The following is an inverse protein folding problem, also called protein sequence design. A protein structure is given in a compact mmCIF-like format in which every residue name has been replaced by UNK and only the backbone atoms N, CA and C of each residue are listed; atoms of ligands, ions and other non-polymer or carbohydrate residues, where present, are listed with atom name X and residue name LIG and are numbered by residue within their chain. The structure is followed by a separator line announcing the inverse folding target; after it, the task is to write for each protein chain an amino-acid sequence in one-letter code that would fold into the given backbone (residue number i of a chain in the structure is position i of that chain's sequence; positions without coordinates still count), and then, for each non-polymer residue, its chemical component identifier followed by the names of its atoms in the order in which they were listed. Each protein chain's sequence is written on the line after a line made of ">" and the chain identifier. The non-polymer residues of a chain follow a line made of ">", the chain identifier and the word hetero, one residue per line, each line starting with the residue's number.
data_IF_939459410396
#
_entry.id   IF_939459410396
#
_cell.length_a   1.000
_cell.length_b   1.000
_cell.length_c   1.000
_cell.angle_alpha   90.00
_cell.angle_beta   90.00
_cell.angle_gamma   90.00
#
_symmetry.space_group_name_H-M   'P 1'
#
loop_
_entity.id
_entity.type
_entity.pdbx_description
1 polymer ?
#
# COMPACT_ATOMS: atom_id res chain seq x y z
N UNK A 1 -35.31 -18.32 17.24
CA UNK A 1 -33.97 -18.87 16.70
C UNK A 1 -33.82 -17.66 15.99
N UNK A 2 -32.95 -17.53 15.02
CA UNK A 2 -32.85 -15.88 14.37
C UNK A 2 -33.23 -17.15 12.96
N UNK A 3 -34.11 -16.64 12.08
CA UNK A 3 -34.64 -17.29 11.03
C UNK A 3 -33.64 -16.79 9.71
N UNK A 4 -32.24 -17.58 8.79
CA UNK A 4 -31.40 -16.88 8.14
C UNK A 4 -32.04 -16.36 6.96
N UNK A 5 -33.07 -16.56 6.51
CA UNK A 5 -33.63 -16.30 5.48
C UNK A 5 -34.26 -14.94 5.24
N UNK A 6 -34.68 -14.56 6.58
CA UNK A 6 -35.26 -13.40 6.41
C UNK A 6 -34.05 -12.45 7.19
N UNK A 7 -32.83 -12.97 7.48
CA UNK A 7 -31.88 -12.25 7.66
C UNK A 7 -31.34 -11.57 6.41
N UNK A 8 -31.33 -12.29 5.23
CA UNK A 8 -31.01 -12.23 4.31
C UNK A 8 -31.71 -11.27 3.20
N UNK A 9 -33.40 -11.69 3.46
CA UNK A 9 -34.11 -11.26 2.41
C UNK A 9 -34.93 -9.48 3.10
N UNK A 10 -34.54 -9.30 4.34
CA UNK A 10 -35.30 -7.92 4.62
C UNK A 10 -33.93 -7.27 4.96
N UNK A 11 -32.88 -7.28 4.03
CA UNK A 11 -31.63 -6.85 4.06
C UNK A 11 -31.22 -6.26 2.53
N UNK A 12 -31.41 -5.16 1.62
CA UNK A 12 -30.47 -5.03 0.70
C UNK A 12 -29.36 -4.12 1.09
N UNK A 13 -28.55 -4.50 0.34
CA UNK A 13 -27.17 -4.11 0.17
C UNK A 13 -26.30 -4.47 -1.38
N UNK A 14 -26.29 -3.17 -1.99
CA UNK A 14 -25.72 -2.39 -2.98
C UNK A 14 -24.31 -1.91 -2.78
N UNK A 15 -23.38 -2.47 -3.80
CA UNK A 15 -22.12 -1.75 -3.77
C UNK A 15 -22.02 -1.80 -4.87
N UNK A 16 -21.06 -0.65 -5.42
CA UNK A 16 -20.76 -0.06 -6.28
C UNK A 16 -19.39 0.29 -6.71
N UNK A 17 -18.61 -0.34 -7.42
CA UNK A 17 -17.16 0.51 -8.01
C UNK A 17 -16.58 0.83 -9.02
N UNK A 18 -16.43 1.84 -9.22
CA UNK A 18 -15.73 2.55 -10.48
C UNK A 18 -14.11 2.42 -9.89
N UNK A 19 -13.49 1.97 -11.14
CA UNK A 19 -11.65 1.89 -11.11
C UNK A 19 -10.82 1.84 -12.18
N UNK A 20 -10.64 3.43 -11.99
CA UNK A 20 -9.67 3.69 -13.56
C UNK A 20 -8.07 3.89 -12.92
N UNK A 21 -7.56 3.38 -14.04
CA UNK A 21 -5.91 3.17 -13.93
C UNK A 21 -5.42 3.30 -15.52
N UNK A 22 -4.70 4.67 -15.28
CA UNK A 22 -3.97 4.58 -16.69
C UNK A 22 -2.56 4.94 -16.24
N UNK A 23 -1.64 4.50 -17.03
CA UNK A 23 -0.59 4.75 -17.08
C UNK A 23 0.33 5.40 -18.09
N UNK A 24 1.10 6.33 -18.60
CA UNK A 24 1.90 6.40 -19.55
C UNK A 24 3.55 6.57 -19.33
N UNK A 25 4.58 6.05 -20.04
CA UNK A 25 5.64 6.29 -20.03
C UNK A 25 6.39 6.55 -21.53
N UNK A 26 7.76 6.97 -21.15
CA UNK A 26 8.49 7.45 -22.38
C UNK A 26 10.07 6.47 -22.20
N UNK A 27 10.32 5.61 -23.14
CA UNK A 27 11.66 5.23 -23.04
C UNK A 27 12.68 5.45 -23.27
N UNK A 28 14.05 6.01 -23.37
CA UNK A 28 14.62 6.86 -24.54
C UNK A 28 16.36 6.18 -24.15
N UNK A 29 16.90 5.40 -25.33
CA UNK A 29 18.28 5.14 -25.19
C UNK A 29 19.09 6.37 -25.80
N UNK A 30 19.77 6.75 -24.01
CA UNK A 30 20.58 8.18 -24.73
C UNK A 30 21.89 7.55 -25.33
N UNK A 31 22.61 6.69 -25.04
CA UNK A 31 23.67 6.02 -25.66
C UNK A 31 23.55 4.69 -25.19
N UNK A 32 24.47 3.95 -26.04
CA UNK A 32 24.65 2.38 -26.46
C UNK A 32 24.90 2.09 -24.67
N UNK A 33 23.47 1.02 -24.11
CA UNK A 33 23.34 1.08 -22.53
C UNK A 33 22.94 1.56 -21.67
N UNK A 34 22.73 2.91 -21.84
CA UNK A 34 21.56 4.13 -21.13
C UNK A 34 20.74 4.37 -21.85
N UNK A 35 19.35 4.02 -20.48
CA UNK A 35 18.74 4.28 -20.87
C UNK A 35 17.69 4.66 -19.95
N UNK A 36 17.47 5.93 -20.06
CA UNK A 36 16.23 6.84 -19.18
C UNK A 36 14.83 6.03 -18.99
N UNK A 37 13.87 5.80 -18.50
CA UNK A 37 12.81 5.45 -18.55
C UNK A 37 11.74 6.96 -17.40
N UNK A 38 10.68 7.24 -18.40
CA UNK A 38 10.03 7.65 -16.86
C UNK A 38 8.37 6.79 -17.05
N UNK A 39 7.80 6.95 -16.12
CA UNK A 39 6.28 6.72 -16.20
C UNK A 39 5.65 7.27 -15.24
N UNK A 40 4.49 7.38 -15.28
CA UNK A 40 3.45 8.16 -14.27
C UNK A 40 1.98 7.95 -14.71
N UNK A 41 1.52 7.30 -13.52
CA UNK A 41 0.34 6.17 -13.37
C UNK A 41 -0.59 7.49 -12.47
N UNK A 42 -1.81 7.18 -12.81
CA UNK A 42 -3.07 7.99 -12.43
C UNK A 42 -3.89 6.70 -11.98
N UNK A 43 -4.16 6.66 -10.76
CA UNK A 43 -5.42 5.56 -10.23
C UNK A 43 -6.70 6.86 -9.31
N UNK A 44 -8.04 6.06 -10.03
CA UNK A 44 -9.18 6.82 -9.48
C UNK A 44 -10.12 5.47 -9.22
N UNK A 45 -10.72 5.87 -7.67
CA UNK A 45 -11.27 4.72 -7.27
C UNK A 45 -12.30 4.99 -6.37
N UNK A 46 -13.49 4.77 -7.05
CA UNK A 46 -14.71 5.29 -6.35
C UNK A 46 -15.78 4.02 -5.76
N UNK A 47 -15.91 4.26 -4.74
CA UNK A 47 -16.90 3.08 -3.92
C UNK A 47 -18.18 3.48 -3.74
N UNK A 48 -19.21 3.08 -3.98
CA UNK A 48 -20.80 3.69 -3.22
C UNK A 48 -20.89 2.18 -2.10
N UNK A 49 -21.69 2.21 -1.76
CA UNK A 49 -21.99 1.61 -0.54
C UNK A 49 -23.62 2.27 -0.18
N UNK A 50 -24.74 1.21 -0.51
CA UNK A 50 -26.11 1.53 -0.20
C UNK A 50 -26.65 0.63 0.34
N UNK A 51 -27.22 0.64 2.16
CA UNK A 51 -27.89 -0.15 2.44
C UNK A 51 -29.20 -0.10 2.80
N UNK A 52 -30.19 -0.98 3.08
CA UNK A 52 -31.46 -0.67 4.04
C UNK A 52 -31.47 -2.51 4.42
N UNK A 53 -31.62 -1.96 5.59
CA UNK A 53 -32.32 -2.72 6.54
C UNK A 53 -33.86 -2.53 7.52
N UNK A 54 -34.47 -3.37 6.72
CA UNK A 54 -35.64 -3.66 7.07
C UNK A 54 -36.14 -3.35 8.93
N UNK A 55 -37.49 -2.74 9.36
CA UNK A 55 -37.54 -3.41 10.92
C UNK A 55 -38.34 -4.75 11.09
N UNK A 56 -38.12 -5.15 10.33
CA UNK A 56 -38.71 -6.98 10.10
C UNK A 56 -37.42 -7.76 10.61
N UNK A 57 -36.38 -6.94 9.82
CA UNK A 57 -34.88 -8.12 10.45
C UNK A 57 -34.16 -7.45 11.84
N UNK A 58 -34.00 -8.81 12.56
CA UNK A 58 -33.52 -9.17 13.61
C UNK A 58 -32.46 -8.00 14.11
N UNK A 59 -31.55 -7.67 13.49
CA UNK A 59 -30.45 -6.47 13.23
C UNK A 59 -31.53 -5.28 13.32
N UNK A 60 -32.27 -4.65 13.44
CA UNK A 60 -32.69 -3.57 13.00
C UNK A 60 -33.04 -2.39 14.15
N UNK A 61 -33.08 -1.64 13.87
CA UNK A 61 -33.45 -0.84 15.19
C UNK A 61 -34.61 -0.68 15.79
N UNK A 62 -35.24 -1.51 16.69
CA UNK A 62 -35.92 -1.18 17.96
C UNK A 62 -37.22 -1.76 17.06
N UNK A 63 -37.21 -2.63 16.40
CA UNK A 63 -38.24 -3.12 15.05
C UNK A 63 -38.53 -1.55 13.94
N UNK A 64 -37.69 -1.05 13.60
CA UNK A 64 -37.47 0.04 12.54
C UNK A 64 -36.33 -0.03 11.78
N UNK A 65 -36.92 0.48 10.36
CA UNK A 65 -35.60 0.54 9.48
C UNK A 65 -34.50 0.93 9.67
N UNK A 66 -33.21 0.53 9.00
CA UNK A 66 -32.56 1.57 9.07
C UNK A 66 -31.54 2.03 7.55
N UNK A 67 -31.32 2.81 7.35
CA UNK A 67 -30.32 2.88 6.28
C UNK A 67 -28.76 3.66 6.52
N UNK A 68 -27.91 3.48 5.08
CA UNK A 68 -26.38 3.94 5.42
C UNK A 68 -25.95 3.72 4.10
N UNK A 69 -25.63 4.63 3.63
CA UNK A 69 -24.35 5.37 2.84
C UNK A 69 -23.67 5.67 2.80
N UNK A 70 -22.44 5.30 2.27
CA UNK A 70 -20.59 5.28 2.09
C UNK A 70 -20.30 5.66 0.58
N UNK A 71 -19.90 6.80 0.26
CA UNK A 71 -19.13 7.43 -0.66
C UNK A 71 -17.85 7.47 -0.52
N UNK A 72 -16.68 6.96 -0.51
CA UNK A 72 -15.79 6.65 -0.58
C UNK A 72 -14.61 6.87 -2.32
N UNK A 73 -13.85 7.91 -1.88
CA UNK A 73 -13.21 7.99 -2.92
C UNK A 73 -11.13 8.39 -3.15
N UNK A 74 -10.58 7.56 -4.06
CA UNK A 74 -9.55 7.43 -3.69
C UNK A 74 -8.87 8.06 -4.97
N UNK A 75 -7.95 8.84 -4.94
CA UNK A 75 -6.69 8.80 -5.68
C UNK A 75 -5.78 8.95 -5.88
N UNK A 76 -4.96 8.01 -7.04
CA UNK A 76 -3.41 8.25 -6.18
C UNK A 76 -2.65 8.62 -8.02
N UNK A 77 -1.56 9.44 -7.63
CA UNK A 77 -0.63 9.76 -8.75
C UNK A 77 1.06 9.19 -8.03
N UNK A 78 1.11 8.19 -9.39
CA UNK A 78 2.92 8.16 -8.98
C UNK A 78 3.85 8.22 -10.38
N UNK A 79 4.69 8.93 -9.89
CA UNK A 79 5.84 9.61 -11.37
C UNK A 79 6.67 8.47 -10.56
N UNK A 80 8.08 7.25 -11.69
CA UNK A 80 8.99 6.39 -11.60
C UNK A 80 10.02 7.57 -13.09
N UNK A 81 11.24 7.72 -12.27
CA UNK A 81 11.97 8.19 -13.06
C UNK A 81 13.16 7.25 -13.04
N UNK A 82 13.43 6.35 -13.83
CA UNK A 82 14.89 5.78 -14.15
C UNK A 82 15.45 5.65 -14.81
N UNK A 83 17.04 6.07 -14.66
CA UNK A 83 18.65 5.66 -15.36
C UNK A 83 18.83 4.59 -15.40
N UNK A 84 18.85 3.95 -16.42
CA UNK A 84 19.97 2.49 -16.02
C UNK A 84 20.89 2.10 -17.21
N UNK A 85 21.98 2.16 -16.43
CA UNK A 85 23.25 1.93 -17.32
C UNK A 85 23.82 0.03 -17.49
N UNK A 86 23.71 -0.50 -18.63
CA UNK A 86 24.77 -1.82 -18.77
C UNK A 86 25.68 -1.78 -19.63
N UNK A 87 26.07 -2.55 -19.23
CA UNK A 87 27.57 -2.92 -20.61
C UNK A 87 28.40 -3.92 -19.66
N UNK A 88 29.00 -4.53 -20.89
CA UNK A 88 30.03 -6.22 -20.66
C UNK A 88 31.12 -5.38 -20.91
N UNK A 89 32.18 -5.69 -20.10
CA UNK A 89 33.55 -5.10 -20.22
C UNK A 89 34.15 -6.67 -20.39
N UNK A 90 35.58 -6.72 -21.71
CA UNK A 90 35.87 -7.39 -21.77
C UNK A 90 35.86 -9.01 -21.70
N UNK A 91 34.30 -9.09 -22.03
CA UNK A 91 33.53 -9.94 -22.21
C UNK A 91 33.13 -11.22 -20.65
N UNK A 92 34.05 -10.63 -19.77
CA UNK A 92 33.80 -11.21 -18.31
C UNK A 92 33.41 -10.69 -16.98
N UNK A 93 33.25 -9.07 -17.14
CA UNK A 93 32.88 -8.13 -16.75
C UNK A 93 31.60 -7.80 -16.95
N UNK A 94 30.30 -7.85 -16.18
CA UNK A 94 28.55 -7.61 -16.40
C UNK A 94 28.39 -6.58 -15.34
N UNK A 95 28.41 -5.41 -15.74
CA UNK A 95 27.89 -4.17 -14.65
C UNK A 95 26.08 -3.82 -15.03
N UNK A 96 25.94 -3.71 -14.35
CA UNK A 96 24.22 -2.88 -14.59
C UNK A 96 24.53 -2.20 -13.07
N UNK A 97 23.81 -0.72 -13.44
CA UNK A 97 23.88 0.64 -12.63
C UNK A 97 22.26 0.77 -12.67
N UNK A 98 21.54 0.86 -11.69
CA UNK A 98 20.05 1.66 -11.63
C UNK A 98 20.22 2.95 -10.82
N UNK A 99 20.00 3.68 -11.17
CA UNK A 99 19.67 5.39 -10.04
C UNK A 99 18.26 5.41 -10.26
N UNK A 100 17.22 6.27 -9.57
CA UNK A 100 15.67 6.25 -9.67
C UNK A 100 15.31 7.04 -8.70
N UNK A 101 14.50 8.16 -9.33
CA UNK A 101 13.68 8.88 -8.44
C UNK A 101 11.69 8.45 -8.52
N UNK A 102 11.36 7.90 -7.74
CA UNK A 102 10.03 7.77 -7.16
C UNK A 102 9.59 9.21 -6.40
N UNK A 103 7.72 8.94 -6.67
CA UNK A 103 7.15 10.18 -5.84
C UNK A 103 5.65 9.87 -6.23
N UNK A 104 5.12 9.19 -5.42
CA UNK A 104 3.57 9.25 -4.59
C UNK A 104 2.84 10.62 -4.08
N UNK A 105 1.40 10.21 -4.16
CA UNK A 105 0.46 10.88 -3.98
C UNK A 105 -0.68 10.49 -3.66
N UNK A 106 -1.15 10.10 -2.59
CA UNK A 106 -2.76 9.44 -2.30
C UNK A 106 -3.44 10.55 -1.59
N UNK A 107 -4.76 10.67 -2.19
CA UNK A 107 -5.63 11.51 -1.33
C UNK A 107 -7.01 10.32 -1.16
N UNK A 108 -7.31 10.54 -0.15
CA UNK A 108 -8.65 9.31 0.17
C UNK A 108 -9.69 10.60 0.78
N UNK A 109 -10.93 10.67 0.54
CA UNK A 109 -11.75 11.46 0.75
C UNK A 109 -13.32 9.73 1.09
N UNK A 110 -13.84 10.30 2.46
CA UNK A 110 -15.47 9.56 2.40
C UNK A 110 -16.10 10.23 3.15
N UNK A 111 -17.70 9.90 2.66
CA UNK A 111 -18.85 10.88 3.21
C UNK A 111 -19.59 9.43 3.05
N UNK A 112 -20.29 9.46 4.92
CA UNK A 112 -21.10 8.86 4.64
C UNK A 112 -22.25 8.88 5.53
N UNK A 113 -23.53 8.47 5.67
CA UNK A 113 -24.75 8.91 6.39
C UNK A 113 -26.05 7.80 6.67
N UNK A 114 -26.12 7.47 7.67
CA UNK A 114 -27.00 6.50 8.55
C UNK A 114 -28.27 7.52 8.89
N UNK A 115 -29.35 6.35 8.91
CA UNK A 115 -30.30 7.27 9.34
C UNK A 115 -31.35 5.94 9.86
N UNK A 116 -32.36 5.84 11.60
CA UNK A 116 -32.36 4.97 12.03
C UNK A 116 -33.90 5.33 11.59
N UNK A 117 -35.28 4.50 12.28
CA UNK A 117 -36.65 5.08 12.64
C UNK A 117 -37.71 5.63 11.62
N UNK A 118 -37.76 4.42 10.13
CA UNK A 118 -38.42 4.68 9.63
C UNK A 118 -39.21 4.18 9.93
N UNK A 119 -40.32 5.00 9.52
CA UNK A 119 -41.84 4.49 9.77
C UNK A 119 -42.42 4.12 7.78
N UNK A 120 -41.99 4.54 7.24
CA UNK A 120 -42.43 4.16 6.24
C UNK A 120 -40.81 3.95 5.26
N UNK A 121 -40.83 2.13 5.04
CA UNK A 121 -39.75 1.39 5.02
C UNK A 121 -39.71 1.60 3.14
N UNK A 122 -40.80 1.38 2.56
CA UNK A 122 -40.93 1.39 1.02
C UNK A 122 -39.74 1.95 0.10
N UNK A 123 -39.60 3.10 0.32
CA UNK A 123 -38.35 3.99 -0.08
C UNK A 123 -36.95 3.23 0.18
N UNK A 124 -36.89 2.56 1.03
CA UNK A 124 -35.15 2.11 1.92
C UNK A 124 -34.54 3.66 1.93
N UNK A 125 -33.01 3.14 1.17
CA UNK A 125 -31.63 4.14 1.58
C UNK A 125 -31.99 5.25 0.42
N UNK A 126 -33.20 5.17 -0.80
CA UNK A 126 -33.83 6.15 -1.45
C UNK A 126 -33.80 7.34 -0.64
N UNK A 127 -34.35 7.84 0.32
CA UNK A 127 -34.90 8.77 0.88
C UNK A 127 -34.80 8.54 2.57
N UNK A 128 -33.68 8.92 2.82
CA UNK A 128 -33.38 8.76 3.88
C UNK A 128 -33.95 10.08 5.05
N UNK A 129 -34.62 10.58 4.12
CA UNK A 129 -35.60 12.07 5.17
C UNK A 129 -36.67 11.70 5.80
N UNK A 130 -37.01 9.94 5.42
CA UNK A 130 -37.93 8.93 6.26
C UNK A 130 -37.68 8.88 7.27
N UNK A 131 -36.33 8.56 7.87
CA UNK A 131 -35.54 8.17 9.12
C UNK A 131 -35.67 9.42 10.20
N UNK A 132 -36.13 8.69 11.45
CA UNK A 132 -36.29 9.94 12.27
C UNK A 132 -35.25 10.77 12.83
N UNK A 133 -35.54 12.03 12.56
CA UNK A 133 -34.76 13.49 12.51
C UNK A 133 -33.53 13.43 13.56
N UNK A 134 -34.05 12.50 14.79
CA UNK A 134 -32.77 12.63 16.41
C UNK A 134 -31.98 11.53 15.75
N UNK A 135 -32.57 10.61 14.79
CA UNK A 135 -31.16 9.74 14.76
C UNK A 135 -30.90 9.56 13.26
N UNK A 136 -31.04 10.27 12.29
CA UNK A 136 -29.73 11.15 11.50
C UNK A 136 -28.22 11.24 11.91
N UNK A 137 -27.28 10.77 11.51
CA UNK A 137 -26.01 11.07 11.44
C UNK A 137 -25.40 11.31 10.13
N UNK A 138 -24.69 12.25 9.87
CA UNK A 138 -23.76 12.16 8.87
C UNK A 138 -22.38 12.85 9.13
N UNK A 139 -21.14 12.02 8.61
CA UNK A 139 -19.76 12.27 8.92
C UNK A 139 -19.19 12.58 7.79
N UNK A 140 -18.15 12.93 7.62
CA UNK A 140 -17.21 12.56 6.67
C UNK A 140 -15.46 12.71 7.38
N UNK A 141 -14.70 12.40 6.34
CA UNK A 141 -12.91 11.98 6.54
C UNK A 141 -12.14 12.36 5.36
N UNK A 142 -11.21 12.33 5.47
CA UNK A 142 -10.34 12.18 4.69
C UNK A 142 -8.60 12.39 4.79
N UNK A 143 -8.05 11.99 4.29
CA UNK A 143 -6.68 11.96 4.42
C UNK A 143 -5.78 12.15 3.17
N UNK A 144 -4.77 12.99 3.50
CA UNK A 144 -3.89 12.99 2.48
C UNK A 144 -2.19 12.68 2.75
N UNK A 145 -1.43 11.47 1.94
CA UNK A 145 0.03 11.42 1.98
C UNK A 145 0.56 10.93 0.70
N UNK A 146 2.00 11.48 1.27
CA UNK A 146 2.78 11.35 0.12
C UNK A 146 4.40 10.67 0.69
N UNK A 147 4.81 10.25 -0.55
CA UNK A 147 6.21 9.31 -0.50
C UNK A 147 7.21 9.70 -1.76
N UNK A 148 8.55 10.69 -1.52
CA UNK A 148 9.44 10.63 -2.19
C UNK A 148 10.74 9.36 -1.65
N UNK A 149 11.42 9.16 -2.99
CA UNK A 149 12.19 8.09 -3.05
C UNK A 149 13.13 8.54 -4.29
N UNK A 150 14.53 8.38 -3.20
CA UNK A 150 15.47 8.13 -4.09
C UNK A 150 15.84 6.56 -4.03
N UNK A 151 16.60 5.80 -5.08
CA UNK A 151 16.72 4.36 -5.03
C UNK A 151 18.17 4.43 -5.69
N UNK A 152 18.95 3.62 -5.77
CA UNK A 152 20.28 3.13 -6.30
C UNK A 152 20.39 1.59 -6.19
N UNK A 153 21.12 1.09 -7.22
CA UNK A 153 21.40 -0.31 -6.67
C UNK A 153 22.73 -0.61 -8.59
N UNK A 154 23.54 -1.27 -7.58
CA UNK A 154 24.46 -1.98 -8.67
C UNK A 154 24.89 -3.19 -8.51
N UNK A 155 24.47 -3.98 -9.61
CA UNK A 155 24.69 -5.56 -9.79
C UNK A 155 26.11 -5.25 -10.54
N UNK A 156 27.09 -6.34 -10.50
CA UNK A 156 28.09 -6.58 -11.16
C UNK A 156 28.29 -8.43 -11.20
N UNK A 157 28.85 -8.89 -12.22
CA UNK A 157 29.13 -10.18 -12.39
C UNK A 157 30.49 -10.16 -12.81
N UNK A 158 31.35 -10.78 -12.65
CA UNK A 158 32.76 -11.47 -13.28
C UNK A 158 32.90 -13.21 -13.63
N UNK A 159 32.62 -13.15 -14.99
CA UNK A 159 32.88 -14.07 -15.68
C UNK A 159 31.78 -15.59 -15.60
N UNK A 160 30.09 -14.88 -15.01
CA UNK A 160 28.98 -15.05 -14.79
C UNK A 160 29.17 -16.17 -12.85
N UNK A 161 30.34 -16.49 -12.73
CA UNK A 161 30.76 -16.75 -11.68
C UNK A 161 30.40 -15.95 -9.92
N UNK A 162 31.36 -15.21 -10.40
CA UNK A 162 31.10 -14.02 -8.58
C UNK A 162 30.15 -13.38 -9.04
N UNK A 163 28.97 -12.79 -8.28
CA UNK A 163 27.81 -12.02 -8.23
C UNK A 163 27.55 -11.12 -7.34
N UNK A 164 27.95 -9.72 -7.54
CA UNK A 164 27.65 -9.08 -6.28
C UNK A 164 26.65 -7.50 -6.16
N UNK A 165 25.97 -7.46 -5.59
CA UNK A 165 24.71 -6.73 -5.93
C UNK A 165 25.08 -5.49 -4.45
N UNK A 166 24.45 -4.43 -4.81
CA UNK A 166 24.78 -3.31 -3.52
C UNK A 166 23.81 -2.42 -4.36
N UNK A 167 22.41 -2.24 -3.17
CA UNK A 167 21.54 -1.17 -2.96
C UNK A 167 21.20 -0.36 -2.04
N UNK A 168 20.51 0.76 -2.39
CA UNK A 168 20.67 1.92 -1.35
C UNK A 168 19.15 2.31 -1.78
N UNK A 169 18.26 2.77 -0.38
CA UNK A 169 17.03 3.19 -0.85
C UNK A 169 16.80 4.19 0.03
N UNK A 170 16.67 5.52 -0.06
CA UNK A 170 15.86 6.77 0.81
C UNK A 170 14.58 6.94 0.54
N UNK A 171 13.70 6.79 1.51
CA UNK A 171 12.03 7.27 1.52
C UNK A 171 11.99 8.24 2.46
N UNK A 172 11.21 9.32 1.79
CA UNK A 172 10.72 10.58 2.79
C UNK A 172 8.93 9.93 2.32
N UNK A 173 8.58 10.21 3.81
CA UNK A 173 7.09 10.06 3.67
C UNK A 173 6.62 11.05 4.49
N UNK A 174 5.20 11.80 4.31
CA UNK A 174 4.81 13.02 4.77
C UNK A 174 3.75 12.00 6.17
N UNK A 175 3.76 10.88 6.10
CA UNK A 175 3.13 10.56 7.62
C UNK A 175 3.62 10.38 8.74
N UNK A 176 5.28 10.57 8.71
CA UNK A 176 5.98 10.55 10.00
C UNK A 176 6.54 12.05 10.10
N UNK A 177 7.29 12.05 11.88
CA UNK A 177 7.31 14.13 12.22
C UNK A 177 8.42 14.52 10.99
N UNK A 178 8.05 15.89 11.71
CA UNK A 178 9.19 16.96 10.51
C UNK A 178 10.51 16.15 10.25
N UNK A 179 11.16 16.19 11.40
CA UNK A 179 12.41 15.29 11.87
C UNK A 179 12.57 13.57 11.70
N UNK A 180 11.97 13.26 11.23
CA UNK A 180 12.25 11.56 11.16
C UNK A 180 11.06 11.71 9.63
N UNK A 181 10.88 12.31 8.79
CA UNK A 181 10.35 11.64 7.26
C UNK A 181 11.36 10.61 6.71
N UNK A 182 12.49 10.95 6.70
CA UNK A 182 13.34 10.16 5.93
C UNK A 182 13.83 9.07 6.68
N UNK A 183 13.70 7.78 6.03
CA UNK A 183 14.30 6.24 6.02
C UNK A 183 15.13 6.04 4.93
N UNK A 184 16.96 5.13 5.59
CA UNK A 184 17.60 4.75 4.57
C UNK A 184 17.69 3.73 4.76
N UNK A 185 17.70 2.67 3.28
CA UNK A 185 17.48 1.01 3.77
C UNK A 185 18.62 0.52 2.50
N UNK A 186 20.32 0.16 3.24
CA UNK A 186 20.93 -0.16 2.20
C UNK A 186 20.76 -1.65 1.92
N UNK A 187 20.93 -2.42 1.40
CA UNK A 187 21.53 -3.48 1.24
C UNK A 187 22.36 -4.05 0.49
N UNK A 188 23.09 -5.45 0.51
CA UNK A 188 23.94 -6.09 -0.08
C UNK A 188 23.51 -7.77 -0.50
N UNK A 189 24.27 -8.26 -1.76
CA UNK A 189 23.91 -9.52 -2.02
C UNK A 189 24.94 -9.97 -2.41
N UNK A 190 26.37 -11.34 -1.92
CA UNK A 190 27.14 -11.91 -2.75
C UNK A 190 26.27 -13.15 -3.42
N UNK A 191 27.22 -13.64 -4.85
CA UNK A 191 26.64 -15.32 -5.03
C UNK A 191 27.80 -15.49 -5.65
N UNK A 192 28.21 -16.92 -5.32
CA UNK A 192 29.21 -17.84 -6.22
C UNK A 192 28.77 -18.70 -6.84
N UNK A 193 28.65 -19.26 -7.77
CA UNK A 193 28.27 -20.17 -8.61
C UNK A 193 29.29 -20.90 -8.95
N UNK A 194 29.37 -21.99 -8.07
CA UNK A 194 30.65 -22.94 -7.71
C UNK A 194 30.26 -23.79 -8.79
N UNK A 195 29.12 -24.10 -9.40
CA UNK A 195 29.28 -25.00 -10.55
C UNK A 195 29.88 -24.75 -12.20
N UNK A 196 30.06 -23.11 -11.67
CA UNK A 196 31.11 -22.80 -13.21
C UNK A 196 32.67 -22.50 -12.69
N UNK A 197 33.20 -23.46 -11.60
CA UNK A 197 34.44 -23.29 -11.39
C UNK A 197 35.26 -24.29 -11.95
N UNK A 198 36.05 -24.20 -12.22
CA UNK A 198 36.95 -25.73 -13.25
C UNK A 198 36.90 -27.15 -12.22
N UNK A 199 37.18 -26.84 -11.02
CA UNK A 199 37.11 -28.12 -10.04
C UNK A 199 35.66 -28.64 -10.09
N UNK A 200 34.91 -27.73 -10.90
CA UNK A 200 33.41 -28.67 -10.97
C UNK A 200 33.26 -29.49 -11.85
N UNK A 201 34.08 -28.66 -13.47
CA UNK A 201 33.40 -29.17 -15.00
C UNK A 201 33.23 -30.88 -14.83
N UNK A 202 34.34 -31.51 -14.39
CA UNK A 202 34.07 -32.95 -14.25
C UNK A 202 32.91 -33.77 -13.80
N UNK A 203 32.12 -32.65 -12.53
CA UNK A 203 31.09 -33.50 -11.91
C UNK A 203 29.49 -33.20 -13.02
N UNK A 204 29.46 -33.92 -13.75
CA UNK A 204 28.23 -33.70 -14.37
C UNK A 204 26.71 -34.23 -13.91
N UNK A 205 26.72 -34.72 -12.60
CA UNK A 205 25.37 -34.72 -12.43
C UNK A 205 24.71 -33.21 -11.63
N UNK A 206 25.91 -32.41 -11.32
CA UNK A 206 25.50 -31.00 -10.76
C UNK A 206 25.48 -30.10 -12.02
N UNK A 207 24.38 -30.04 -12.75
CA UNK A 207 23.96 -28.53 -13.14
C UNK A 207 24.11 -27.39 -12.70
N UNK A 208 23.82 -27.09 -11.54
CA UNK A 208 23.90 -25.29 -10.78
C UNK A 208 24.24 -25.84 -9.44
N UNK A 209 25.19 -25.44 -8.93
CA UNK A 209 25.39 -24.87 -7.23
C UNK A 209 26.00 -23.93 -7.39
N UNK A 210 25.13 -23.19 -7.13
CA UNK A 210 25.16 -21.57 -6.10
C UNK A 210 24.84 -21.14 -4.31
N UNK A 211 26.32 -20.53 -4.03
CA UNK A 211 25.82 -20.39 -2.60
C UNK A 211 26.04 -18.61 -2.66
N UNK A 212 24.93 -18.05 -1.77
CA UNK A 212 24.32 -16.79 -1.75
C UNK A 212 24.64 -16.29 -0.38
N UNK A 213 24.67 -15.18 -0.20
CA UNK A 213 24.39 -14.23 0.98
C UNK A 213 24.08 -12.86 1.03
N UNK A 214 23.47 -12.64 1.69
CA UNK A 214 22.61 -11.11 1.61
C UNK A 214 22.21 -10.39 3.26
N UNK A 215 22.85 -9.29 3.29
CA UNK A 215 22.04 -8.50 4.25
C UNK A 215 21.11 -7.37 3.33
N UNK A 216 19.99 -6.85 4.01
CA UNK A 216 19.45 -6.08 3.99
C UNK A 216 18.78 -5.01 5.07
N UNK A 217 18.36 -3.84 4.74
CA UNK A 217 17.05 -3.53 5.80
C UNK A 217 15.85 -2.77 4.48
N UNK A 218 14.80 -2.88 5.30
CA UNK A 218 13.51 -2.37 4.81
C UNK A 218 12.84 -1.43 5.85
N UNK A 219 11.89 -0.42 4.96
CA UNK A 219 11.52 0.13 6.22
C UNK A 219 9.49 0.14 5.89
N UNK A 220 9.15 0.33 6.86
CA UNK A 220 7.51 -0.01 6.68
C UNK A 220 6.97 1.22 7.33
N UNK A 221 5.94 2.02 6.99
CA UNK A 221 5.61 3.00 6.73
C UNK A 221 3.90 2.58 7.17
N UNK A 222 3.64 1.71 7.56
CA UNK A 222 2.14 1.06 7.85
C UNK A 222 1.77 1.80 8.90
N UNK A 223 1.41 2.96 9.17
CA UNK A 223 0.68 3.96 10.26
C UNK A 223 -0.27 5.28 9.07
N UNK A 224 -1.84 4.97 9.82
CA UNK A 224 -2.32 6.23 9.22
C UNK A 224 -1.58 7.50 9.26
N UNK A 225 -2.04 8.48 8.40
CA UNK A 225 -1.81 9.82 7.89
C UNK A 225 -1.62 10.89 8.94
N UNK A 226 -1.09 11.34 9.53
CA UNK A 226 -0.87 12.42 10.73
C UNK A 226 -1.03 11.66 12.02
N UNK A 227 -0.32 10.91 11.93
CA UNK A 227 -0.32 10.05 13.51
C UNK A 227 0.37 11.15 14.16
N UNK A 228 1.85 11.48 13.60
CA UNK A 228 2.70 12.58 14.47
C UNK A 228 2.00 13.83 15.05
N UNK A 229 1.04 14.43 14.27
CA UNK A 229 0.33 15.22 14.59
C UNK A 229 -1.03 14.81 16.29
N UNK A 230 -1.44 16.16 17.09
CA UNK A 230 -2.63 16.38 17.70
C UNK A 230 -3.79 16.00 17.23
N UNK A 231 -4.23 15.15 17.50
CA UNK A 231 -6.01 15.01 17.53
C UNK A 231 -6.77 15.83 18.29
N UNK A 232 -8.07 16.69 17.71
CA UNK A 232 -9.23 17.10 18.68
C UNK A 232 -10.13 16.02 18.37
N UNK A 233 -11.26 15.66 19.47
CA UNK A 233 -12.13 15.04 19.25
C UNK A 233 -13.19 16.09 19.37
N UNK A 234 -14.82 16.45 18.99
CA UNK A 234 -15.82 16.78 19.29
C UNK A 234 -16.78 16.19 20.42
N UNK A 235 -17.16 16.79 21.48
CA UNK A 235 -17.85 15.98 22.62
C UNK A 235 -18.93 17.31 22.49
N UNK A 236 -20.57 16.86 23.08
CA UNK A 236 -21.53 17.64 23.69
C UNK A 236 -21.18 18.51 25.04
N UNK A 237 -21.44 19.68 25.21
CA UNK A 237 -20.78 19.71 26.73
C UNK A 237 -21.82 20.68 26.74
N UNK A 238 -22.63 20.85 28.13
CA UNK A 238 -24.27 21.31 28.50
C UNK A 238 -23.53 22.92 29.19
N UNK A 239 -23.76 23.82 28.58
CA UNK A 239 -23.39 25.19 29.25
C UNK A 239 -24.87 26.07 29.54
N UNK A 240 -24.81 26.58 30.22
CA UNK A 240 -26.07 27.20 31.02
C UNK A 240 -27.20 26.26 30.33
N UNK A 241 -27.44 25.23 30.55
CA UNK A 241 -29.19 24.44 30.07
C UNK A 241 -29.06 24.16 28.66
N UNK A 242 -28.11 24.95 27.86
CA UNK A 242 -28.14 23.99 26.13
C UNK A 242 -26.97 23.55 26.41
N UNK A 243 -27.04 22.59 24.88
CA UNK A 243 -25.68 21.76 25.07
C UNK A 243 -25.33 22.55 23.53
N UNK A 244 -23.99 22.80 23.98
CA UNK A 244 -23.05 23.09 23.09
C UNK A 244 -21.66 22.37 22.63
N UNK A 245 -21.06 22.27 21.40
CA UNK A 245 -19.50 21.02 20.48
C UNK A 245 -18.47 21.85 21.65
N UNK A 246 -17.99 21.28 21.98
CA UNK A 246 -16.68 21.51 22.80
C UNK A 246 -15.55 20.64 22.05
N UNK A 247 -14.44 20.94 21.64
CA UNK A 247 -13.08 20.27 21.35
C UNK A 247 -12.33 19.74 22.57
N UNK A 248 -11.97 18.83 22.80
CA UNK A 248 -11.06 18.09 23.75
C UNK A 248 -9.80 17.31 23.19
N UNK A 249 -9.21 17.24 23.72
CA UNK A 249 -7.54 16.51 23.34
C UNK A 249 -8.11 14.82 22.92
N UNK A 250 -7.82 14.46 21.41
CA UNK A 250 -8.26 13.25 20.62
C UNK A 250 -6.49 12.07 21.20
N UNK A 251 -5.56 12.99 20.84
CA UNK A 251 -4.19 12.07 20.55
C UNK A 251 -3.03 13.43 20.70
N UNK A 252 -2.30 12.91 21.73
CA UNK A 252 -1.15 13.24 21.91
C UNK A 252 -0.49 13.62 20.72
N UNK A 253 0.22 14.74 20.31
CA UNK A 253 1.35 14.60 19.02
C UNK A 253 2.55 13.64 19.52
N UNK A 254 3.16 12.62 18.83
CA UNK A 254 4.38 12.32 18.58
C UNK A 254 5.38 12.86 17.70
N UNK A 255 6.25 13.66 17.93
CA UNK A 255 7.56 14.53 17.19
C UNK A 255 8.27 13.23 16.70
N UNK A 256 8.42 12.21 17.37
CA UNK A 256 9.46 11.30 17.25
C UNK A 256 8.71 10.30 16.52
N UNK A 257 8.00 10.04 15.96
CA UNK A 257 7.70 8.76 15.51
C UNK A 257 8.10 9.03 13.94
N UNK A 258 8.87 7.71 13.62
CA UNK A 258 9.60 7.39 12.45
C UNK A 258 9.65 6.14 11.93
N UNK A 259 9.92 5.70 11.01
CA UNK A 259 10.14 4.57 10.50
C UNK A 259 10.73 3.40 11.29
N UNK A 260 9.57 2.12 11.32
CA UNK A 260 9.92 1.01 11.33
C UNK A 260 11.14 0.32 10.69
N UNK A 261 12.23 -0.17 10.95
CA UNK A 261 13.07 -1.11 10.26
C UNK A 261 13.25 -2.09 10.78
N UNK A 262 13.45 -3.27 9.51
CA UNK A 262 13.56 -4.36 9.76
C UNK A 262 15.09 -4.64 8.87
N UNK A 263 15.84 -5.38 9.63
CA UNK A 263 16.90 -5.70 9.21
C UNK A 263 16.81 -7.27 9.11
N UNK A 264 17.39 -7.92 8.02
CA UNK A 264 17.50 -9.23 7.54
C UNK A 264 18.99 -9.63 7.10
N UNK A 265 19.29 -10.66 7.60
CA UNK A 265 20.02 -11.69 6.38
C UNK A 265 20.06 -13.04 6.28
N UNK A 266 20.09 -13.15 4.84
CA UNK A 266 19.88 -14.75 4.87
C UNK A 266 21.10 -15.66 3.84
N UNK A 267 21.53 -16.51 4.17
CA UNK A 267 22.41 -17.44 3.54
C UNK A 267 21.47 -18.91 2.77
N UNK A 268 22.04 -18.92 1.71
CA UNK A 268 21.21 -20.32 0.88
C UNK A 268 21.94 -20.84 -0.20
N UNK A 269 21.60 -22.52 -0.24
CA UNK A 269 22.78 -22.87 -1.18
C UNK A 269 21.83 -23.54 -1.98
N UNK A 270 21.71 -23.06 -3.27
CA UNK A 270 20.76 -23.54 -4.48
C UNK A 270 21.93 -24.62 -5.07
N UNK A 271 21.19 -26.13 -4.94
CA UNK A 271 21.65 -27.28 -6.21
C UNK A 271 20.72 -27.56 -7.58
N UNK A 272 21.14 -27.81 -8.25
CA UNK A 272 19.95 -28.54 -9.72
C UNK A 272 20.96 -29.60 -9.68
N UNK A 273 20.22 -31.11 -9.84
CA UNK A 273 20.97 -32.21 -10.20
C UNK A 273 20.15 -32.21 -11.08
N UNK A 274 20.74 -33.30 -12.56
CA UNK A 274 19.61 -33.97 -13.51
C UNK A 274 19.47 -35.28 -12.51
N UNK A 275 18.24 -35.58 -12.88
CA UNK A 275 17.73 -37.15 -12.67
C UNK A 275 17.75 -37.56 -13.78
N UNK A 276 18.51 -38.63 -14.31
CA UNK A 276 17.97 -39.70 -15.21
C UNK A 276 16.22 -39.86 -15.25
N UNK A 277 15.78 -39.37 -16.63
CA UNK A 277 14.06 -40.33 -16.46
C UNK A 277 14.08 -41.79 -16.39
N UNK A 278 13.46 -41.93 -15.04
CA UNK A 278 13.03 -43.12 -14.54
C UNK A 278 12.35 -43.85 -16.22
N UNK A 279 13.00 -44.83 -16.96
CA UNK A 279 12.09 -46.09 -18.14
C UNK A 279 11.33 -46.91 -17.60
#
# INVERSE_FOLDING_TARGET
>A
MNNPVALINDQVVDKFRNYFQGTAFLEWEILSGLKFKTAWTYTYSDRKQRQFTSGENLLSYKGQGYAYMNDQETTNWLGENTLTYSKTFNKDHSLNVVAGFTAEASDYFNNNSSGKGFDIESLGYWNMGLANSSLLSVASGGNHSAIASWLGRVNYAYKGKYLASVSFRADGSSKFAKNNKWGYFPSAALGWRISEEDFMKDISWIQNLKLRASYGETGSQAITAYQSLASFSTTSYVLNGSSAVALVPGRVPNPDLKWETTKQTDIGLSLIHISEPTR
#
